data_IF_233769536015
#
_entry.id   IF_233769536015
#
_cell.length_a   1.000
_cell.length_b   1.000
_cell.length_c   1.000
_cell.angle_alpha   90.00
_cell.angle_beta   90.00
_cell.angle_gamma   90.00
#
_symmetry.space_group_name_H-M   'P 1'
#
loop_
_entity.id
_entity.type
_entity.pdbx_description
1 polymer ?
#
# COMPACT_ATOMS: atom_id res chain seq x y z
N UNK A 1 -15.42 -4.77 41.23
CA UNK A 1 -14.56 -5.79 40.68
C UNK A 1 -15.64 -6.03 39.79
N UNK A 2 -16.63 -5.89 39.78
CA UNK A 2 -17.59 -6.29 38.45
C UNK A 2 -17.17 -5.54 36.82
N UNK A 3 -16.91 -4.25 37.15
CA UNK A 3 -16.90 -3.34 36.57
C UNK A 3 -15.43 -3.50 35.64
N UNK A 4 -14.57 -4.08 36.42
CA UNK A 4 -13.12 -4.28 35.76
C UNK A 4 -13.13 -5.02 35.03
N UNK A 5 -14.10 -6.21 35.28
CA UNK A 5 -13.77 -7.66 34.53
C UNK A 5 -14.82 -7.22 33.11
N UNK A 6 -15.84 -6.59 32.99
CA UNK A 6 -16.39 -6.45 32.33
C UNK A 6 -15.35 -5.42 30.94
N UNK A 7 -15.04 -4.58 31.53
CA UNK A 7 -13.86 -4.27 30.53
C UNK A 7 -12.65 -4.26 30.03
N UNK A 8 -12.04 -5.51 31.18
CA UNK A 8 -11.21 -6.22 30.32
C UNK A 8 -12.05 -6.98 29.33
N UNK A 9 -13.14 -7.65 29.10
CA UNK A 9 -13.52 -8.70 28.57
C UNK A 9 -14.13 -7.74 27.24
N UNK A 10 -14.41 -6.80 27.49
CA UNK A 10 -14.64 -5.45 26.07
C UNK A 10 -13.07 -5.72 25.19
N UNK A 11 -12.12 -5.03 25.56
CA UNK A 11 -11.09 -5.21 25.42
C UNK A 11 -10.54 -6.27 24.67
N UNK A 12 -10.69 -6.88 25.48
CA UNK A 12 -9.89 -8.50 24.82
C UNK A 12 -10.92 -8.92 23.52
N UNK A 13 -12.29 -8.99 23.36
CA UNK A 13 -13.27 -8.67 22.32
C UNK A 13 -13.10 -7.76 21.33
N UNK A 14 -12.43 -6.48 21.24
CA UNK A 14 -12.05 -5.48 20.38
C UNK A 14 -10.50 -6.21 19.99
N UNK A 15 -9.69 -6.39 20.79
CA UNK A 15 -8.58 -7.09 19.75
C UNK A 15 -8.49 -8.38 18.51
N UNK A 16 -9.34 -9.23 19.39
CA UNK A 16 -9.71 -10.45 18.72
C UNK A 16 -10.48 -10.17 17.17
N UNK A 17 -11.30 -9.01 17.18
CA UNK A 17 -11.84 -8.47 16.23
C UNK A 17 -10.85 -7.78 15.21
N UNK A 18 -10.25 -6.72 15.73
CA UNK A 18 -8.64 -6.33 15.04
C UNK A 18 -8.37 -7.28 14.25
N UNK A 19 -7.66 -7.91 14.87
CA UNK A 19 -6.92 -9.22 13.86
C UNK A 19 -7.52 -10.09 13.10
N UNK A 20 -8.73 -10.39 13.32
CA UNK A 20 -9.50 -10.93 12.37
C UNK A 20 -9.76 -9.99 11.15
N UNK A 21 -9.82 -9.18 11.27
CA UNK A 21 -10.68 -8.24 10.57
C UNK A 21 -9.02 -8.07 9.51
N UNK A 22 -8.06 -7.92 10.13
CA UNK A 22 -6.19 -7.70 9.13
C UNK A 22 -6.23 -9.32 8.60
N UNK A 23 -6.54 -10.25 9.48
CA UNK A 23 -6.35 -11.55 8.60
C UNK A 23 -7.22 -11.72 7.15
N UNK A 24 -8.32 -11.33 7.56
CA UNK A 24 -9.67 -11.35 6.35
C UNK A 24 -9.12 -10.46 5.27
N UNK A 25 -8.47 -9.25 5.56
CA UNK A 25 -8.11 -7.99 4.61
C UNK A 25 -6.86 -8.83 3.70
N UNK A 26 -6.04 -9.80 4.25
CA UNK A 26 -5.09 -9.60 3.61
C UNK A 26 -5.09 -10.74 2.77
N UNK A 27 -5.82 -11.79 3.35
CA UNK A 27 -6.58 -13.21 2.68
C UNK A 27 -6.91 -12.73 1.22
N UNK A 28 -8.28 -11.32 1.54
CA UNK A 28 -8.70 -10.87 0.12
C UNK A 28 -7.37 -10.17 -0.53
N UNK A 29 -6.77 -9.57 -0.38
CA UNK A 29 -5.91 -8.79 -0.86
C UNK A 29 -4.62 -9.42 -1.52
N UNK A 30 -5.18 -11.08 -1.23
CA UNK A 30 -3.87 -12.08 -2.05
C UNK A 30 -4.66 -12.72 -2.96
N UNK A 31 -6.09 -12.69 -2.71
CA UNK A 31 -6.98 -13.39 -3.87
C UNK A 31 -6.82 -12.47 -4.89
N UNK A 32 -7.02 -11.01 -5.00
CA UNK A 32 -7.33 -10.49 -5.28
C UNK A 32 -6.26 -9.96 -6.65
N UNK A 33 -5.16 -10.11 -5.77
CA UNK A 33 -3.48 -9.65 -6.53
C UNK A 33 -3.39 -11.55 -7.64
N UNK A 34 -3.83 -12.55 -6.78
CA UNK A 34 -3.78 -13.64 -7.99
C UNK A 34 -4.56 -13.53 -9.17
N UNK A 35 -5.80 -13.48 -8.60
CA UNK A 35 -6.95 -13.18 -9.27
C UNK A 35 -6.37 -12.36 -10.91
N UNK A 36 -6.10 -11.27 -10.52
CA UNK A 36 -5.53 -9.99 -11.39
C UNK A 36 -4.50 -10.82 -12.27
N UNK A 37 -3.36 -11.55 -11.37
CA UNK A 37 -2.51 -11.83 -12.28
C UNK A 37 -3.09 -12.91 -13.31
N UNK A 38 -3.60 -13.65 -13.15
CA UNK A 38 -4.47 -14.87 -13.52
C UNK A 38 -5.08 -14.65 -14.89
N UNK A 39 -6.19 -13.15 -14.75
CA UNK A 39 -6.80 -12.87 -15.98
C UNK A 39 -6.15 -12.33 -17.00
N UNK A 40 -4.86 -12.21 -16.65
CA UNK A 40 -4.12 -11.20 -17.83
C UNK A 40 -2.89 -11.91 -18.08
N UNK A 41 -2.57 -13.18 -17.59
CA UNK A 41 -1.44 -13.95 -17.62
C UNK A 41 -1.46 -14.57 -19.16
N UNK A 42 -2.63 -14.39 -19.71
CA UNK A 42 -2.71 -14.90 -21.32
C UNK A 42 -2.02 -14.06 -22.23
N UNK A 43 -2.28 -12.77 -22.02
CA UNK A 43 -1.66 -11.20 -23.16
C UNK A 43 -0.48 -11.12 -22.45
N UNK A 44 -0.44 -11.39 -21.45
CA UNK A 44 1.29 -11.38 -21.04
C UNK A 44 2.40 -12.27 -21.65
N UNK A 45 1.81 -13.18 -21.61
CA UNK A 45 2.19 -14.42 -22.17
C UNK A 45 2.55 -13.67 -24.06
N UNK A 46 1.94 -13.46 -24.66
CA UNK A 46 1.91 -13.39 -25.86
C UNK A 46 2.70 -11.65 -25.86
N UNK A 47 2.46 -10.38 -25.42
CA UNK A 47 2.15 -9.25 -25.46
C UNK A 47 3.96 -9.07 -24.96
N UNK A 48 4.05 -10.15 -23.66
CA UNK A 48 5.73 -9.19 -23.13
C UNK A 48 6.51 -10.46 -23.37
N UNK A 49 6.21 -11.97 -22.77
CA UNK A 49 7.03 -12.48 -23.10
C UNK A 49 7.75 -13.17 -24.21
N UNK A 50 7.40 -13.38 -25.67
CA UNK A 50 7.26 -13.74 -26.63
C UNK A 50 7.78 -12.37 -27.31
N UNK A 51 8.14 -11.24 -26.74
CA UNK A 51 9.07 -9.96 -27.26
C UNK A 51 10.17 -9.42 -26.89
N UNK A 52 11.17 -9.09 -27.37
CA UNK A 52 12.63 -8.52 -26.82
C UNK A 52 12.68 -7.81 -25.83
N UNK A 53 13.41 -8.04 -24.56
CA UNK A 53 13.43 -7.53 -23.39
C UNK A 53 13.56 -5.83 -23.24
N UNK A 54 12.53 -5.46 -22.82
CA UNK A 54 12.95 -4.01 -22.76
C UNK A 54 12.78 -3.21 -21.39
N UNK A 55 13.59 -2.17 -20.54
CA UNK A 55 13.67 -2.32 -19.02
C UNK A 55 12.26 -1.65 -18.97
N UNK A 56 11.02 -1.25 -19.89
CA UNK A 56 10.32 -0.90 -19.19
C UNK A 56 9.00 -1.85 -19.07
N UNK A 57 9.73 -3.28 -19.53
CA UNK A 57 8.87 -4.33 -19.24
C UNK A 57 9.25 -5.01 -18.00
N UNK A 58 10.46 -5.04 -17.65
CA UNK A 58 10.77 -5.12 -16.10
C UNK A 58 10.68 -4.53 -15.20
N UNK A 59 10.25 -2.78 -15.34
CA UNK A 59 9.75 -2.00 -14.11
C UNK A 59 8.14 -2.44 -13.85
N UNK A 60 7.33 -3.09 -15.44
CA UNK A 60 6.00 -3.19 -15.60
C UNK A 60 6.15 -4.48 -14.65
N UNK A 61 6.95 -5.63 -14.74
CA UNK A 61 6.96 -7.55 -14.07
C UNK A 61 7.29 -7.03 -12.77
N UNK A 62 8.46 -6.15 -12.05
CA UNK A 62 8.66 -5.74 -11.02
C UNK A 62 7.14 -5.21 -9.92
N UNK A 63 6.28 -3.99 -11.03
CA UNK A 63 5.58 -3.35 -10.08
C UNK A 63 4.33 -4.21 -9.58
N UNK A 64 4.22 -5.43 -10.50
CA UNK A 64 2.90 -6.11 -10.63
C UNK A 64 3.22 -7.77 -9.41
N UNK A 65 4.71 -8.14 -9.54
CA UNK A 65 4.66 -9.44 -9.23
C UNK A 65 5.34 -9.05 -7.41
N UNK A 66 5.86 -8.08 -7.14
CA UNK A 66 6.93 -7.89 -5.93
C UNK A 66 5.79 -7.45 -4.89
N UNK A 67 4.32 -6.77 -5.51
CA UNK A 67 3.38 -6.41 -4.41
C UNK A 67 2.72 -7.69 -4.23
N UNK A 68 2.70 -8.31 -5.24
CA UNK A 68 1.90 -10.27 -4.79
C UNK A 68 2.60 -11.13 -4.18
N UNK A 69 4.26 -10.93 -4.42
CA UNK A 69 5.35 -11.79 -3.60
C UNK A 69 5.08 -11.45 -2.20
N UNK A 70 5.16 -9.85 -1.84
CA UNK A 70 5.38 -9.22 -0.62
C UNK A 70 4.06 -9.61 0.48
N UNK A 71 2.62 -9.38 -0.30
CA UNK A 71 1.46 -9.59 0.17
C UNK A 71 1.22 -11.58 0.69
N UNK A 72 1.89 -12.07 -0.18
CA UNK A 72 1.70 -13.83 -0.46
C UNK A 72 2.73 -14.02 1.38
N UNK A 73 4.15 -13.76 1.14
CA UNK A 73 4.91 -13.75 2.38
C UNK A 73 4.32 -13.52 3.96
N UNK A 74 3.56 -11.96 3.31
CA UNK A 74 3.14 -11.35 5.00
C UNK A 74 2.02 -12.54 5.05
N UNK A 75 0.92 -12.84 4.22
CA UNK A 75 0.11 -13.32 4.95
C UNK A 75 0.35 -15.51 5.22
N UNK A 76 1.42 -15.87 4.47
CA UNK A 76 2.17 -16.97 5.52
C UNK A 76 2.63 -17.01 6.86
N UNK A 77 3.38 -15.60 6.84
CA UNK A 77 3.50 -14.98 8.53
C UNK A 77 2.45 -15.21 9.59
N UNK A 78 1.63 -14.58 9.10
CA UNK A 78 0.11 -14.49 9.60
C UNK A 78 -0.95 -15.24 9.92
N UNK A 79 -1.44 -16.09 8.92
CA UNK A 79 -2.03 -17.08 8.97
C UNK A 79 -2.22 -18.51 10.24
N UNK A 80 -1.13 -18.10 10.26
CA UNK A 80 -1.04 -19.86 11.93
C UNK A 80 -1.02 -18.50 13.14
N UNK A 81 -0.57 -17.86 13.09
CA UNK A 81 -0.19 -16.78 14.76
C UNK A 81 0.64 -18.33 15.60
N UNK A 82 1.44 -18.87 14.76
CA UNK A 82 2.12 -20.11 15.53
C UNK A 82 3.62 -19.63 15.49
N UNK A 83 3.74 -18.72 14.97
CA UNK A 83 5.66 -18.49 14.27
C UNK A 83 6.13 -17.96 15.97
N UNK A 84 5.10 -17.58 16.59
CA UNK A 84 5.43 -16.76 18.17
C UNK A 84 6.33 -15.34 18.10
N UNK A 85 6.17 -15.03 17.06
CA UNK A 85 6.79 -14.30 16.36
C UNK A 85 6.00 -12.48 16.86
N UNK A 86 6.46 -12.22 18.26
CA UNK A 86 6.25 -10.97 19.02
C UNK A 86 6.96 -9.81 18.82
N UNK A 87 6.35 -8.59 17.62
CA UNK A 87 6.79 -7.68 17.32
C UNK A 87 7.01 -7.42 18.08
N UNK A 88 8.22 -6.42 18.52
CA UNK A 88 8.70 -5.37 18.99
C UNK A 88 7.81 -3.98 18.51
N UNK A 89 7.30 -2.89 19.22
CA UNK A 89 7.11 -1.52 19.46
C UNK A 89 8.16 -1.06 18.16
N UNK A 90 9.51 -1.21 18.19
CA UNK A 90 10.48 -0.79 17.45
C UNK A 90 10.32 -1.51 15.56
N UNK A 91 10.16 -2.94 16.27
CA UNK A 91 9.79 -3.65 15.02
C UNK A 91 8.92 -3.51 14.25
N UNK A 92 7.72 -3.10 14.69
CA UNK A 92 6.56 -2.59 13.69
C UNK A 92 6.58 -1.19 12.85
N UNK A 93 7.19 -0.45 14.14
CA UNK A 93 7.56 0.84 13.00
C UNK A 93 8.60 0.47 11.82
N UNK A 94 9.32 -0.66 11.78
CA UNK A 94 10.10 -0.92 10.72
C UNK A 94 9.58 -1.47 9.28
N UNK A 95 8.78 -2.78 10.21
CA UNK A 95 7.99 -2.98 9.49
C UNK A 95 6.71 -1.95 8.32
N UNK A 96 6.24 -1.01 9.33
CA UNK A 96 5.33 0.20 8.70
C UNK A 96 6.52 0.99 7.55
N UNK A 97 7.28 1.22 7.34
CA UNK A 97 8.25 1.94 6.92
C UNK A 97 8.84 1.37 6.18
N UNK A 98 8.81 -0.11 5.62
CA UNK A 98 8.74 -1.23 4.81
C UNK A 98 7.84 -1.42 4.03
N UNK A 99 6.58 -1.31 4.17
CA UNK A 99 5.83 -1.23 3.34
C UNK A 99 5.05 -0.24 2.89
N UNK A 100 5.41 1.33 3.30
CA UNK A 100 5.34 1.83 3.11
C UNK A 100 6.44 2.44 1.59
N UNK A 101 7.52 2.18 1.85
CA UNK A 101 8.87 2.30 0.95
C UNK A 101 8.51 1.31 -0.15
N UNK A 102 7.47 -0.04 -0.98
CA UNK A 102 7.65 -1.29 -1.61
C UNK A 102 6.22 -0.27 -1.97
N UNK A 103 5.10 -0.20 -1.20
CA UNK A 103 4.34 0.98 -1.65
C UNK A 103 4.90 2.20 -2.90
N UNK A 104 5.63 2.52 -2.14
CA UNK A 104 5.81 4.16 -2.80
C UNK A 104 6.97 3.68 -4.29
N UNK A 105 7.67 2.56 -3.98
CA UNK A 105 8.27 2.17 -5.35
C UNK A 105 6.88 1.63 -6.81
N UNK A 106 6.34 1.03 -5.68
CA UNK A 106 5.24 0.65 -6.82
C UNK A 106 4.44 1.89 -7.84
N UNK A 107 3.81 2.64 -6.49
CA UNK A 107 3.04 4.22 -7.34
C UNK A 107 4.18 5.04 -8.40
N UNK A 108 5.58 5.11 -7.55
CA UNK A 108 6.63 5.51 -8.58
C UNK A 108 6.71 4.92 -9.66
N UNK A 109 6.82 3.47 -9.72
CA UNK A 109 7.01 2.56 -10.97
C UNK A 109 5.81 3.03 -12.02
N UNK A 110 4.78 3.11 -11.13
CA UNK A 110 3.52 3.43 -12.63
C UNK A 110 3.17 4.46 -13.09
N UNK A 111 3.90 5.52 -12.21
CA UNK A 111 4.13 6.65 -12.52
C UNK A 111 5.36 6.62 -13.81
N UNK A 112 5.93 6.44 -13.74
CA UNK A 112 7.29 6.23 -14.53
C UNK A 112 6.68 5.90 -15.82
N UNK A 113 6.09 4.13 -15.77
CA UNK A 113 4.97 3.50 -17.17
C UNK A 113 4.47 4.51 -17.62
N UNK A 114 3.47 5.42 -16.85
CA UNK A 114 2.96 6.26 -17.09
C UNK A 114 3.13 7.47 -18.55
N UNK A 115 4.61 7.94 -17.58
CA UNK A 115 5.32 8.61 -18.32
C UNK A 115 6.37 8.78 -19.38
N UNK A 116 6.86 7.22 -19.32
CA UNK A 116 7.45 6.40 -20.45
C UNK A 116 6.85 6.37 -21.73
N UNK A 117 5.57 5.77 -21.24
CA UNK A 117 4.97 6.24 -22.14
C UNK A 117 4.93 7.61 -23.15
N UNK A 118 5.71 8.27 -22.93
CA UNK A 118 6.39 9.60 -23.60
C UNK A 118 5.81 9.52 -24.99
N UNK A 119 5.97 8.49 -25.64
CA UNK A 119 5.71 8.30 -27.14
C UNK A 119 4.50 9.06 -27.81
N UNK A 120 3.99 8.44 -26.61
CA UNK A 120 2.23 8.84 -26.56
C UNK A 120 1.53 9.37 -26.06
N UNK A 121 2.56 10.02 -25.09
CA UNK A 121 1.96 11.54 -24.28
C UNK A 121 2.51 12.29 -25.68
N UNK A 122 3.38 12.67 -26.31
CA UNK A 122 3.96 13.04 -27.07
C UNK A 122 3.28 13.43 -28.25
N UNK A 123 2.89 11.93 -28.28
CA UNK A 123 1.96 12.00 -29.95
C UNK A 123 0.25 12.41 -29.61
N UNK A 124 -0.02 12.34 -28.16
CA UNK A 124 -1.75 12.90 -28.00
C UNK A 124 -1.45 14.47 -27.28
N UNK A 125 -0.66 14.71 -27.12
CA UNK A 125 -0.67 15.93 -26.69
C UNK A 125 0.42 16.93 -27.64
N UNK A 126 -0.16 17.18 -28.55
CA UNK A 126 0.67 17.86 -29.36
C UNK A 126 1.94 18.78 -29.06
N UNK A 127 2.84 18.00 -28.84
CA UNK A 127 3.97 18.28 -28.40
C UNK A 127 4.48 19.69 -27.48
N UNK A 128 3.47 19.84 -26.31
CA UNK A 128 3.03 20.50 -25.67
C UNK A 128 3.72 20.72 -24.17
N UNK A 129 5.49 20.57 -24.47
CA UNK A 129 6.41 20.91 -23.33
C UNK A 129 5.75 21.35 -22.30
N UNK A 130 4.95 22.17 -21.76
CA UNK A 130 4.42 22.75 -20.60
C UNK A 130 3.84 22.07 -20.19
N UNK A 131 2.82 20.96 -20.57
CA UNK A 131 2.26 19.95 -19.66
C UNK A 131 3.14 18.67 -19.49
N UNK A 132 3.83 17.96 -20.17
CA UNK A 132 5.06 17.52 -19.73
C UNK A 132 5.97 18.28 -18.28
N UNK A 133 5.83 19.35 -18.19
CA UNK A 133 6.84 19.62 -17.47
C UNK A 133 6.09 19.81 -16.25
N UNK A 134 4.66 20.33 -16.10
CA UNK A 134 3.98 20.01 -14.82
C UNK A 134 3.76 19.18 -14.41
N UNK A 135 3.20 17.78 -15.48
CA UNK A 135 3.04 16.61 -14.85
C UNK A 135 4.54 15.78 -13.97
N UNK A 136 5.42 16.24 -14.65
CA UNK A 136 7.60 16.05 -13.94
C UNK A 136 7.24 16.41 -12.63
N UNK A 137 6.86 18.34 -12.83
CA UNK A 137 6.47 18.72 -11.31
C UNK A 137 5.65 18.32 -10.27
N UNK A 138 4.64 17.70 -10.60
CA UNK A 138 3.55 17.05 -10.03
C UNK A 138 4.22 15.86 -9.59
N UNK A 139 4.82 14.91 -10.05
CA UNK A 139 5.45 13.60 -9.39
C UNK A 139 6.69 13.95 -8.71
N UNK A 140 7.49 14.81 -9.00
CA UNK A 140 8.75 15.46 -7.91
C UNK A 140 8.10 15.71 -6.53
N UNK A 141 7.49 16.38 -6.82
CA UNK A 141 5.98 16.83 -5.52
C UNK A 141 5.48 15.89 -4.56
N UNK A 142 5.05 14.99 -5.33
CA UNK A 142 4.41 13.56 -4.57
C UNK A 142 5.56 12.96 -3.90
N UNK A 143 6.99 12.71 -4.68
CA UNK A 143 7.50 11.80 -3.86
C UNK A 143 8.21 12.43 -2.93
N UNK A 144 8.76 13.61 -3.17
CA UNK A 144 9.24 14.97 -1.99
C UNK A 144 8.12 14.55 -0.74
N UNK A 145 7.40 14.80 -0.82
CA UNK A 145 6.11 14.92 0.18
C UNK A 145 6.08 13.62 0.69
N UNK A 146 5.57 12.62 0.32
CA UNK A 146 5.69 11.08 1.06
C UNK A 146 7.00 10.93 1.60
N UNK A 147 8.19 11.30 0.85
CA UNK A 147 8.81 11.20 1.92
C UNK A 147 9.31 11.73 3.02
N UNK A 148 9.12 13.03 2.89
CA UNK A 148 8.83 14.02 3.98
C UNK A 148 7.81 13.28 5.05
N UNK A 149 6.25 13.06 4.74
CA UNK A 149 5.62 12.04 5.71
C UNK A 149 6.10 10.73 6.21
N UNK A 150 7.18 10.11 5.30
CA UNK A 150 7.63 8.95 6.32
C UNK A 150 8.80 9.18 7.14
N UNK A 151 9.68 10.30 7.10
CA UNK A 151 10.26 10.50 7.58
C UNK A 151 10.02 11.29 8.64
N UNK A 152 9.06 11.75 8.84
CA UNK A 152 8.49 12.99 9.94
C UNK A 152 7.22 12.29 10.51
N UNK A 153 6.71 11.78 10.15
CA UNK A 153 5.27 11.35 11.18
C UNK A 153 5.25 10.13 11.25
N UNK A 154 5.85 9.13 10.23
CA UNK A 154 6.53 7.74 10.86
C UNK A 154 6.50 7.78 12.27
N UNK A 155 8.06 8.14 12.63
CA UNK A 155 8.44 8.13 14.19
C UNK A 155 7.55 8.79 15.52
N UNK A 156 6.35 9.49 14.74
CA UNK A 156 5.67 9.79 15.63
C UNK A 156 4.00 8.87 16.05
N UNK A 157 3.85 7.83 14.99
CA UNK A 157 2.98 7.15 15.45
C UNK A 157 3.66 6.19 16.46
N UNK A 158 2.34 5.82 17.44
CA UNK A 158 2.71 5.16 18.56
C UNK A 158 1.89 3.66 18.15
N UNK A 159 2.86 2.22 18.66
CA UNK A 159 1.68 1.02 18.04
C UNK A 159 2.16 0.67 19.84
N UNK A 160 0.88 -0.53 19.06
CA UNK A 160 0.80 -1.38 20.39
C UNK A 160 1.07 -2.73 20.03
N UNK A 161 1.14 -4.19 20.95
CA UNK A 161 2.23 -5.03 21.09
C UNK A 161 1.42 -5.78 19.37
N UNK A 162 0.21 -5.68 19.01
CA UNK A 162 -0.28 -6.31 18.22
C UNK A 162 -0.17 -5.11 16.97
N UNK A 163 0.39 -4.56 16.92
CA UNK A 163 1.32 -3.16 15.73
C UNK A 163 0.03 -2.54 15.34
N UNK A 164 -0.56 -2.47 15.95
CA UNK A 164 -2.55 -1.37 15.87
C UNK A 164 -1.51 -0.07 15.75
N UNK A 165 -1.98 1.07 15.13
CA UNK A 165 -1.52 2.28 15.25
C UNK A 165 -2.47 3.05 16.38
N UNK A 166 -2.45 3.12 17.52
CA UNK A 166 -3.19 3.78 18.77
C UNK A 166 -3.17 5.02 19.07
N UNK A 167 -1.88 6.02 18.28
CA UNK A 167 -2.49 7.68 18.23
C UNK A 167 -1.71 7.91 17.23
N UNK A 168 -2.99 8.71 15.93
CA UNK A 168 -1.81 9.30 15.09
C UNK A 168 -1.86 10.89 14.96
N UNK A 169 -1.06 11.71 14.73
CA UNK A 169 -1.30 12.96 14.26
C UNK A 169 -2.59 13.44 13.85
N UNK A 170 -3.18 14.67 14.34
CA UNK A 170 -4.35 15.24 14.12
C UNK A 170 -4.34 15.53 12.92
N UNK A 171 -3.20 16.01 12.11
CA UNK A 171 -3.46 16.41 10.73
C UNK A 171 -3.78 15.21 10.13
N UNK A 172 -3.69 14.11 9.55
CA UNK A 172 -3.64 13.13 9.72
C UNK A 172 -4.82 12.52 9.61
N UNK A 173 -5.69 12.34 10.46
CA UNK A 173 -6.84 12.12 11.28
C UNK A 173 -8.19 12.99 10.40
N UNK A 174 -7.70 14.00 10.63
CA UNK A 174 -8.85 15.23 9.75
C UNK A 174 -8.70 15.34 7.76
N UNK A 175 -7.06 15.02 7.68
CA UNK A 175 -7.77 14.75 6.26
C UNK A 175 -8.27 13.28 5.81
N UNK A 176 -7.84 12.51 6.13
CA UNK A 176 -8.94 11.05 6.29
C UNK A 176 -10.10 11.48 6.89
N UNK A 177 -10.92 12.46 8.07
CA UNK A 177 -11.97 12.87 7.88
C UNK A 177 -12.62 13.48 6.87
N UNK A 178 -11.76 14.69 6.15
CA UNK A 178 -12.30 15.24 5.29
C UNK A 178 -12.08 14.60 3.46
N UNK A 179 -11.22 13.98 3.88
CA UNK A 179 -11.72 13.34 2.13
C UNK A 179 -12.78 12.08 2.19
N UNK A 180 -13.23 11.35 3.70
CA UNK A 180 -14.26 10.62 3.78
C UNK A 180 -15.58 11.52 3.58
N UNK A 181 -15.81 12.65 3.76
CA UNK A 181 -16.80 13.47 3.94
C UNK A 181 -17.25 13.86 2.29
N UNK A 182 -16.24 13.87 1.70
CA UNK A 182 -16.38 14.74 0.06
C UNK A 182 -17.29 12.90 -0.47
N UNK A 183 -17.01 11.99 -0.05
CA UNK A 183 -17.55 10.69 -0.42
C UNK A 183 -18.95 10.89 -0.52
N UNK A 184 -19.78 10.10 -1.32
CA UNK A 184 -21.41 10.25 -1.34
C UNK A 184 -21.85 9.63 -0.72
N UNK A 185 -22.25 9.95 0.56
CA UNK A 185 -22.82 9.04 1.78
C UNK A 185 -24.21 8.20 1.52
N UNK A 186 -24.00 7.30 0.37
CA UNK A 186 -24.71 6.56 -0.43
C UNK A 186 -24.02 5.07 -0.79
N UNK A 187 -23.34 4.66 -0.02
CA UNK A 187 -23.67 3.06 0.22
C UNK A 187 -23.29 1.98 1.44
N UNK A 188 -24.51 1.54 2.04
CA UNK A 188 -24.82 0.98 2.92
C UNK A 188 -25.65 2.10 4.07
#
# INVERSE_FOLDING_TARGET
>A
MSAATNVLGQAAAQILRETQAVSYSEVSAVTLLTWDILITMSDEVELIWNKHWTPAKGMYLAARYLPWAFQLALLAINIDGTTGLHFTVEECGKWMIVQAVILQLIITTVDIILMTREDTVYALYNKNWRLLLILAIFFLAEISFLSYVLVQITPRLTFNDNCFVTSSPPLFVAYWQVFRWNGPSRMF
#
